data_IF_102704287966
#
_entry.id   IF_102704287966
#
_cell.length_a   1.000
_cell.length_b   1.000
_cell.length_c   1.000
_cell.angle_alpha   90.00
_cell.angle_beta   90.00
_cell.angle_gamma   90.00
#
_symmetry.space_group_name_H-M   'P 1'
#
loop_
_entity.id
_entity.type
_entity.pdbx_description
1 polymer ?
#
# COMPACT_ATOMS: atom_id res chain seq x y z
N UNK A 1 -1.68 12.34 15.89
CA UNK A 1 -2.44 11.79 15.23
C UNK A 1 -2.62 10.63 14.39
N UNK A 2 -2.12 9.67 14.67
CA UNK A 2 -2.09 7.91 14.09
C UNK A 2 -2.55 7.46 15.12
N UNK A 3 -2.05 7.90 16.51
CA UNK A 3 -3.03 6.79 17.86
C UNK A 3 -4.47 7.38 17.39
N UNK A 4 -4.91 8.67 16.61
CA UNK A 4 -5.93 8.42 16.61
C UNK A 4 -6.87 7.81 15.83
N UNK A 5 -6.18 7.39 14.38
CA UNK A 5 -6.40 6.90 13.46
C UNK A 5 -6.76 5.23 13.89
N UNK A 6 -5.35 4.99 14.91
CA UNK A 6 -5.84 3.33 14.91
C UNK A 6 -6.57 3.38 16.03
N UNK A 7 -7.18 4.08 16.94
CA UNK A 7 -8.16 4.16 17.83
C UNK A 7 -9.54 4.37 17.17
N UNK A 8 -9.61 4.72 16.24
CA UNK A 8 -10.80 4.60 15.13
C UNK A 8 -11.35 3.62 14.32
N UNK A 9 -10.32 2.45 14.31
CA UNK A 9 -10.12 1.46 13.99
C UNK A 9 -11.71 0.47 14.67
N UNK A 10 -12.33 0.51 14.36
CA UNK A 10 -13.62 -0.68 14.73
C UNK A 10 -13.12 -1.99 15.57
N UNK A 11 -13.86 -2.48 16.61
CA UNK A 11 -13.55 -3.49 17.33
C UNK A 11 -12.39 -3.56 18.37
N UNK A 12 -12.07 -4.99 18.91
CA UNK A 12 -11.35 -5.00 19.51
C UNK A 12 -9.71 -4.73 19.59
N UNK A 13 -9.11 -4.69 20.62
CA UNK A 13 -7.40 -4.60 20.17
C UNK A 13 -6.74 -5.57 18.85
N UNK A 14 -6.83 -6.45 19.11
CA UNK A 14 -6.46 -7.92 17.79
C UNK A 14 -7.01 -7.65 16.84
N UNK A 15 -8.37 -7.26 16.94
CA UNK A 15 -9.14 -7.03 15.33
C UNK A 15 -8.03 -5.66 14.72
N UNK A 16 -7.86 -4.63 15.25
CA UNK A 16 -7.64 -2.94 14.92
C UNK A 16 -5.76 -3.67 14.15
N UNK A 17 -5.10 -4.53 15.22
CA UNK A 17 -4.16 -4.65 14.39
C UNK A 17 -4.08 -5.62 13.19
N UNK A 18 -5.18 -6.61 13.15
CA UNK A 18 -5.36 -7.51 11.94
C UNK A 18 -5.41 -6.40 10.77
N UNK A 19 -6.47 -5.72 10.75
CA UNK A 19 -7.16 -3.84 10.18
C UNK A 19 -5.94 -3.89 9.63
N UNK A 20 -4.93 -3.18 10.72
CA UNK A 20 -4.10 -2.17 10.14
C UNK A 20 -3.36 -3.14 9.41
N UNK A 21 -3.16 -4.44 9.57
CA UNK A 21 -1.88 -5.15 8.78
C UNK A 21 -2.34 -5.35 7.30
N UNK A 22 -3.69 -5.94 7.35
CA UNK A 22 -4.19 -5.51 5.77
C UNK A 22 -4.16 -4.57 5.07
N UNK A 23 -4.49 -2.93 5.84
CA UNK A 23 -4.38 -1.70 5.11
C UNK A 23 -3.01 -1.55 4.98
N UNK A 24 -1.56 -2.33 5.61
CA UNK A 24 -0.75 -2.09 5.11
C UNK A 24 -0.05 -2.73 3.53
N UNK A 25 -0.40 -3.86 3.81
CA UNK A 25 -0.56 -4.98 2.69
C UNK A 25 -0.85 -4.34 1.20
N UNK A 26 -2.15 -4.08 1.41
CA UNK A 26 -3.24 -2.86 0.29
C UNK A 26 -2.02 -1.95 0.07
N UNK A 27 -1.62 -1.41 0.84
CA UNK A 27 -0.89 0.02 0.29
C UNK A 27 0.54 -1.00 -0.69
N UNK A 28 0.93 -1.30 -0.12
CA UNK A 28 2.42 -1.89 -0.56
C UNK A 28 1.97 -2.95 -1.87
N UNK A 29 1.00 -3.37 -2.02
CA UNK A 29 0.52 -3.73 -3.39
C UNK A 29 -0.10 -2.44 -4.04
N UNK A 30 -1.03 -2.32 -3.85
CA UNK A 30 -0.96 -0.44 -4.54
C UNK A 30 0.15 0.15 -5.08
N UNK A 31 1.83 0.48 -4.07
CA UNK A 31 2.44 0.94 -4.50
C UNK A 31 3.40 0.01 -5.75
N UNK A 32 3.54 -1.49 -5.68
CA UNK A 32 4.01 -2.18 -6.05
C UNK A 32 3.28 -1.68 -7.56
N UNK A 33 2.21 -2.19 -7.82
CA UNK A 33 1.60 -1.55 -9.42
C UNK A 33 1.57 -0.77 -9.57
N UNK A 34 1.63 0.73 -8.84
CA UNK A 34 1.97 2.38 -9.08
C UNK A 34 3.39 2.42 -9.51
N UNK A 35 4.57 1.71 -8.85
CA UNK A 35 5.59 1.67 -9.58
C UNK A 35 5.80 0.98 -10.84
N UNK A 36 5.01 -0.52 -10.86
CA UNK A 36 5.50 -0.97 -12.29
C UNK A 36 4.64 0.01 -13.42
N UNK A 37 3.82 0.60 -13.12
CA UNK A 37 3.05 1.40 -14.06
C UNK A 37 3.39 2.93 -14.44
N UNK A 38 4.73 3.61 -13.48
CA UNK A 38 5.53 4.59 -13.39
C UNK A 38 6.35 4.28 -14.53
N UNK A 39 7.25 2.68 -14.23
CA UNK A 39 8.19 2.06 -15.34
C UNK A 39 7.26 1.89 -16.73
N UNK A 40 6.29 0.80 -16.92
CA UNK A 40 5.69 1.29 -18.29
C UNK A 40 5.62 1.85 -18.78
N UNK A 41 5.02 3.13 -17.67
CA UNK A 41 4.64 4.23 -18.80
C UNK A 41 5.48 5.53 -18.86
N UNK A 42 6.79 5.33 -18.25
CA UNK A 42 7.47 6.67 -18.04
C UNK A 42 9.51 6.00 -18.47
N UNK A 43 9.59 4.76 -18.14
CA UNK A 43 10.64 4.17 -18.53
C UNK A 43 11.02 3.44 -19.25
N UNK A 44 9.89 2.66 -20.04
CA UNK A 44 9.80 1.70 -21.02
C UNK A 44 9.63 2.29 -22.56
N UNK A 45 9.16 3.46 -22.58
CA UNK A 45 9.36 4.46 -23.68
C UNK A 45 10.81 4.89 -23.76
N UNK A 46 12.09 4.74 -22.98
CA UNK A 46 13.55 5.18 -23.08
C UNK A 46 14.27 4.00 -23.62
N UNK A 47 14.01 2.88 -24.18
CA UNK A 47 14.59 1.36 -25.06
C UNK A 47 15.24 1.06 -23.56
N UNK A 48 14.65 -0.51 -24.11
CA UNK A 48 15.20 -1.61 -23.51
C UNK A 48 15.62 -1.99 -22.01
N UNK A 49 14.88 -3.12 -21.63
CA UNK A 49 15.51 -4.71 -21.46
C UNK A 49 14.17 -5.80 -21.55
N UNK A 50 13.55 -5.91 -22.56
CA UNK A 50 13.48 -7.30 -22.84
C UNK A 50 14.66 -8.26 -23.70
#
# INVERSE_FOLDING_TARGET
MIKRLFNALPGPLAARIAQSAVIVIVLLVALFFFYEWLGSTFLDTGGGIG
#
